data_IF_171753838197
#
_entry.id   IF_171753838197
#
_cell.length_a   1.000
_cell.length_b   1.000
_cell.length_c   1.000
_cell.angle_alpha   90.00
_cell.angle_beta   90.00
_cell.angle_gamma   90.00
#
_symmetry.space_group_name_H-M   'P 1'
#
loop_
_entity.id
_entity.type
_entity.pdbx_description
1 polymer ?
#
# COMPACT_ATOMS: atom_id res chain seq x y z
N UNK A 1 -37.65 -13.54 35.56
CA UNK A 1 -36.83 -13.62 34.56
C UNK A 1 -36.39 -12.40 34.25
N UNK A 2 -35.04 -12.02 34.70
CA UNK A 2 -34.55 -10.62 34.86
C UNK A 2 -33.97 -10.16 33.31
N UNK A 3 -34.96 -9.46 32.54
CA UNK A 3 -34.83 -9.03 31.28
C UNK A 3 -33.40 -7.77 31.04
N UNK A 4 -32.41 -8.33 30.44
CA UNK A 4 -31.27 -7.00 30.71
C UNK A 4 -31.34 -6.27 29.56
N UNK A 5 -31.24 -4.81 30.59
CA UNK A 5 -31.96 -3.37 29.18
C UNK A 5 -31.17 -3.52 28.13
N UNK A 6 -31.82 -3.35 27.20
CA UNK A 6 -31.57 -2.89 25.83
C UNK A 6 -30.21 -2.34 25.58
N UNK A 7 -29.55 -2.87 24.89
CA UNK A 7 -28.25 -2.07 24.63
C UNK A 7 -28.07 -1.15 23.61
N UNK A 8 -27.61 0.36 24.35
CA UNK A 8 -27.95 1.53 23.62
C UNK A 8 -27.15 0.98 22.06
N UNK A 9 -28.36 1.59 21.13
CA UNK A 9 -27.80 1.15 19.55
C UNK A 9 -26.70 2.53 19.47
N UNK A 10 -25.56 2.08 19.07
CA UNK A 10 -24.60 3.31 18.64
C UNK A 10 -25.11 4.28 17.78
N UNK A 11 -24.32 5.44 18.25
CA UNK A 11 -25.11 6.44 17.15
C UNK A 11 -24.46 5.73 16.04
N UNK A 12 -25.46 6.56 14.62
CA UNK A 12 -25.34 6.82 13.16
C UNK A 12 -23.78 7.32 13.39
N UNK A 13 -23.35 6.56 12.69
CA UNK A 13 -21.73 7.06 12.45
C UNK A 13 -21.75 8.06 11.25
N UNK A 14 -21.59 9.19 11.65
CA UNK A 14 -21.40 10.65 11.24
C UNK A 14 -20.63 10.43 9.95
N UNK A 15 -20.96 10.82 8.64
CA UNK A 15 -20.40 10.68 7.25
C UNK A 15 -18.97 11.54 7.19
N UNK A 16 -17.94 10.60 7.28
CA UNK A 16 -16.58 11.64 7.11
C UNK A 16 -16.81 12.35 6.08
N UNK A 17 -16.04 14.15 6.70
CA UNK A 17 -15.80 15.16 6.07
C UNK A 17 -15.00 14.74 5.13
N UNK A 18 -15.12 15.24 3.52
CA UNK A 18 -14.05 15.19 2.76
C UNK A 18 -12.96 16.14 2.64
N UNK A 19 -12.09 15.76 3.65
CA UNK A 19 -11.25 16.41 4.05
C UNK A 19 -9.88 16.37 2.98
N UNK A 20 -9.76 15.65 2.38
CA UNK A 20 -8.39 15.03 2.00
C UNK A 20 -8.22 16.02 0.71
N UNK A 21 -7.58 17.18 0.58
CA UNK A 21 -7.22 18.25 -0.28
C UNK A 21 -5.87 16.57 -1.24
N UNK A 22 -6.27 17.39 -2.53
CA UNK A 22 -5.25 16.27 -3.30
C UNK A 22 -3.14 16.62 -3.12
N UNK A 23 -3.23 17.39 -2.48
CA UNK A 23 -1.52 17.98 -1.88
C UNK A 23 -1.16 17.03 -1.15
N UNK A 24 -2.65 16.36 0.09
CA UNK A 24 -2.31 15.30 1.14
C UNK A 24 -2.44 14.24 0.42
N UNK A 25 -2.85 13.77 -0.10
CA UNK A 25 -2.83 12.49 -1.17
C UNK A 25 -1.80 12.29 -2.09
N UNK A 26 -1.11 13.25 -2.40
CA UNK A 26 0.16 13.35 -3.15
C UNK A 26 1.46 13.17 -1.93
N UNK A 27 1.05 13.70 -0.73
CA UNK A 27 2.12 13.78 0.10
C UNK A 27 2.52 11.96 0.49
N UNK A 28 1.13 12.15 0.91
CA UNK A 28 0.66 10.31 1.47
C UNK A 28 1.18 9.32 0.39
N UNK A 29 1.37 9.36 -1.01
CA UNK A 29 2.02 8.38 -1.93
C UNK A 29 3.49 9.07 -2.11
N UNK A 30 4.07 9.71 -1.93
CA UNK A 30 5.13 10.45 -1.95
C UNK A 30 6.07 9.29 -0.79
N UNK A 31 5.50 10.19 0.34
CA UNK A 31 5.90 9.11 1.57
C UNK A 31 6.04 7.66 1.90
N UNK A 32 4.79 7.15 0.66
CA UNK A 32 4.70 5.77 1.33
C UNK A 32 5.90 5.25 0.09
N UNK A 33 5.89 5.95 -1.20
CA UNK A 33 7.05 5.00 -2.13
C UNK A 33 8.98 5.34 -1.80
N UNK A 34 8.92 6.66 -1.01
CA UNK A 34 10.49 7.23 -0.80
C UNK A 34 10.41 6.20 0.82
N UNK A 35 11.20 5.03 0.71
CA UNK A 35 11.95 4.54 2.35
C UNK A 35 13.47 4.29 2.08
N UNK A 36 13.52 3.92 2.81
CA UNK A 36 15.27 3.28 3.59
C UNK A 36 15.42 2.06 1.95
N UNK A 37 14.65 1.15 1.26
CA UNK A 37 14.63 0.57 0.84
C UNK A 37 15.77 1.31 -0.70
N UNK A 38 15.33 2.52 -0.52
CA UNK A 38 15.74 3.33 -2.01
C UNK A 38 17.55 3.20 -1.34
N UNK A 39 17.71 3.77 -0.47
CA UNK A 39 19.34 3.56 0.01
C UNK A 39 20.09 2.22 0.12
N UNK A 40 19.77 1.26 1.06
CA UNK A 40 20.02 0.03 1.57
C UNK A 40 20.16 -0.53 0.14
N UNK A 41 19.06 -0.85 -0.34
CA UNK A 41 18.55 -2.04 -1.64
C UNK A 41 19.80 -1.17 -2.95
N UNK A 42 19.76 -0.04 -3.27
CA UNK A 42 20.71 0.58 -4.21
C UNK A 42 21.88 -0.10 -3.90
N UNK A 43 22.55 -0.26 -3.03
CA UNK A 43 23.93 -0.53 -2.93
C UNK A 43 24.49 -2.41 -3.04
N UNK A 44 23.13 -3.11 -2.63
CA UNK A 44 23.06 -4.61 -2.99
C UNK A 44 23.15 -4.43 -4.61
N UNK A 45 22.12 -3.35 -4.94
CA UNK A 45 21.34 -3.37 -7.01
C UNK A 45 22.82 -2.95 -7.22
N UNK A 46 24.11 -2.24 -7.02
CA UNK A 46 24.93 -1.88 -7.37
C UNK A 46 25.92 -2.72 -7.57
N UNK A 47 26.24 -3.66 -6.54
CA UNK A 47 27.05 -4.60 -6.65
C UNK A 47 26.57 -5.77 -7.08
N UNK A 48 25.37 -5.44 -7.90
CA UNK A 48 25.27 -7.11 -8.53
C UNK A 48 25.16 -6.50 -10.24
N UNK A 49 24.46 -5.48 -10.39
CA UNK A 49 24.23 -4.68 -11.50
C UNK A 49 25.08 -3.90 -12.25
N UNK A 50 26.11 -3.03 -11.36
CA UNK A 50 26.91 -2.38 -11.91
C UNK A 50 26.37 -0.81 -12.39
N UNK A 51 26.87 -0.25 -13.41
CA UNK A 51 26.16 0.74 -14.06
C UNK A 51 25.05 0.59 -14.93
N UNK A 52 24.67 -0.68 -14.75
CA UNK A 52 23.30 -0.87 -15.32
C UNK A 52 21.98 -1.36 -14.64
N UNK A 53 22.22 -0.71 -13.41
CA UNK A 53 21.28 -0.65 -12.58
C UNK A 53 20.04 0.31 -13.01
N UNK A 54 20.92 1.37 -13.21
CA UNK A 54 19.64 2.45 -13.67
C UNK A 54 18.87 2.22 -15.30
N UNK A 55 19.27 1.19 -16.15
CA UNK A 55 17.71 0.43 -16.71
C UNK A 55 17.12 -0.67 -16.28
N UNK A 56 17.48 -1.20 -15.15
CA UNK A 56 16.67 -2.34 -14.02
C UNK A 56 15.82 -1.22 -13.07
N UNK A 57 16.27 0.17 -13.04
CA UNK A 57 14.99 0.56 -12.14
C UNK A 57 14.26 1.58 -13.02
N UNK A 58 14.81 1.65 -14.72
CA UNK A 58 13.79 2.66 -15.65
C UNK A 58 12.85 1.67 -15.89
N UNK A 59 13.29 0.15 -16.37
CA UNK A 59 12.35 -1.31 -16.38
C UNK A 59 11.23 -1.35 -15.49
N UNK A 60 11.59 -1.50 -14.38
CA UNK A 60 10.80 -1.84 -12.63
C UNK A 60 9.92 -0.97 -13.00
N UNK A 61 9.99 0.91 -12.83
CA UNK A 61 9.21 1.97 -12.61
C UNK A 61 8.62 1.99 -14.01
N UNK A 62 9.00 1.91 -14.70
CA UNK A 62 8.09 1.54 -16.21
C UNK A 62 6.83 0.60 -15.84
N UNK A 63 7.63 -0.53 -15.53
CA UNK A 63 6.61 -1.09 -15.15
C UNK A 63 5.54 -1.13 -13.97
N UNK A 64 5.91 -0.77 -13.29
CA UNK A 64 4.93 -0.35 -11.89
C UNK A 64 3.95 1.07 -12.83
N UNK A 65 4.75 2.19 -12.83
CA UNK A 65 3.62 3.14 -13.86
C UNK A 65 2.36 2.46 -14.63
N UNK A 66 2.85 1.57 -14.97
CA UNK A 66 1.77 0.94 -16.11
C UNK A 66 0.88 0.11 -15.35
N UNK A 67 1.11 -0.90 -14.25
CA UNK A 67 0.05 -1.02 -13.01
C UNK A 67 -0.68 -0.39 -12.33
N UNK A 68 0.07 0.99 -11.76
CA UNK A 68 -0.64 1.95 -11.03
C UNK A 68 -1.67 2.73 -11.86
N UNK A 69 -1.47 2.73 -13.22
CA UNK A 69 -2.15 3.39 -13.85
C UNK A 69 -3.34 2.46 -14.32
N UNK A 70 -3.45 1.03 -14.79
CA UNK A 70 -4.26 -0.15 -14.66
C UNK A 70 -5.33 -0.07 -13.03
N UNK A 71 -4.88 -0.01 -12.50
CA UNK A 71 -5.13 0.21 -11.22
C UNK A 71 -6.11 1.44 -10.44
N UNK A 72 -5.43 2.59 -11.17
CA UNK A 72 -5.94 3.99 -11.33
C UNK A 72 -7.26 4.11 -12.40
N UNK A 73 -7.30 3.23 -13.19
CA UNK A 73 -8.54 3.70 -13.86
C UNK A 73 -9.68 2.55 -13.68
N UNK A 74 -9.24 1.15 -12.94
CA UNK A 74 -9.97 0.60 -11.88
C UNK A 74 -10.87 0.80 -11.27
N UNK A 75 -9.97 1.74 -9.86
CA UNK A 75 -10.92 2.67 -8.75
C UNK A 75 -11.32 3.80 -9.11
N UNK A 76 -11.04 4.51 -10.38
CA UNK A 76 -11.66 5.77 -10.88
C UNK A 76 -13.55 5.20 -11.64
N UNK A 77 -13.10 4.04 -11.95
CA UNK A 77 -14.97 3.70 -12.46
C UNK A 77 -15.37 2.72 -12.13
N UNK A 78 -14.97 2.37 -10.74
CA UNK A 78 -15.62 1.91 -9.66
C UNK A 78 -15.08 2.22 -8.40
N UNK A 79 -15.53 3.32 -7.42
CA UNK A 79 -15.22 3.75 -6.28
C UNK A 79 -15.96 3.03 -5.20
N UNK A 80 -14.61 2.50 -4.32
CA UNK A 80 -15.05 1.68 -3.21
C UNK A 80 -14.34 1.90 -2.21
N UNK A 81 -14.61 2.62 -1.05
CA UNK A 81 -13.82 2.85 0.12
C UNK A 81 -12.81 1.51 0.36
N UNK A 82 -12.33 0.56 -0.02
CA UNK A 82 -11.69 -0.71 0.15
C UNK A 82 -10.82 -0.47 -0.92
N UNK A 83 -10.00 -1.34 0.19
CA UNK A 83 -8.27 -1.76 -0.87
C UNK A 83 -8.44 -2.52 -2.07
N UNK A 84 -7.24 -2.44 -2.56
CA UNK A 84 -7.37 -3.13 -4.02
C UNK A 84 -7.97 -4.74 -4.32
N UNK A 85 -7.91 -5.07 -2.71
CA UNK A 85 -8.33 -6.58 -2.32
C UNK A 85 -10.08 -6.39 -2.86
N UNK A 86 -10.49 -5.62 -2.84
CA UNK A 86 -12.11 -5.16 -3.16
C UNK A 86 -12.45 -5.62 -4.89
N UNK A 87 -11.20 -5.05 -5.90
CA UNK A 87 -11.10 -5.20 -7.03
C UNK A 87 -10.95 -6.69 -7.42
N UNK A 88 -10.02 -7.46 -6.79
CA UNK A 88 -9.36 -8.86 -6.59
C UNK A 88 -11.07 -9.72 -6.76
N UNK A 89 -11.53 -9.71 -5.29
CA UNK A 89 -13.03 -9.81 -4.51
C UNK A 89 -14.20 -10.21 -5.98
N UNK A 90 -14.16 -9.13 -6.66
CA UNK A 90 -14.73 -8.92 -7.70
C UNK A 90 -15.07 -9.26 -9.20
N UNK A 91 -13.60 -9.34 -9.12
CA UNK A 91 -12.75 -10.06 -10.62
C UNK A 91 -12.99 -11.23 -10.58
N UNK A 92 -12.86 -12.09 -9.58
CA UNK A 92 -12.19 -13.28 -8.99
C UNK A 92 -12.73 -14.52 -8.31
N UNK A 93 -13.75 -13.28 -7.74
CA UNK A 93 -14.47 -13.91 -6.16
C UNK A 93 -13.70 -13.73 -4.78
N UNK A 94 -14.57 -13.50 -3.82
CA UNK A 94 -14.41 -13.76 -2.52
C UNK A 94 -13.28 -14.20 -1.98
N UNK A 95 -12.85 -15.22 -2.42
CA UNK A 95 -11.40 -15.91 -2.10
C UNK A 95 -9.85 -15.40 -2.76
N UNK A 96 -10.02 -14.79 -3.73
CA UNK A 96 -9.43 -13.93 -4.74
C UNK A 96 -9.33 -12.66 -3.74
N UNK A 97 -10.42 -11.84 -3.20
CA UNK A 97 -10.09 -10.71 -2.30
C UNK A 97 -9.70 -11.12 -0.75
N UNK A 98 -9.82 -11.97 -0.38
CA UNK A 98 -9.04 -12.36 0.95
C UNK A 98 -7.84 -12.73 0.77
N UNK A 99 -7.26 -13.62 -0.34
CA UNK A 99 -6.14 -13.95 -0.39
C UNK A 99 -5.19 -12.48 -0.67
N UNK A 100 -5.50 -11.72 -1.59
CA UNK A 100 -5.14 -10.43 -2.14
C UNK A 100 -5.25 -9.54 -0.59
N UNK A 101 -6.33 -9.37 0.32
CA UNK A 101 -6.19 -8.56 1.06
C UNK A 101 -5.32 -8.89 2.51
N UNK A 102 -4.76 -10.42 2.66
CA UNK A 102 -3.89 -10.95 3.65
C UNK A 102 -2.59 -10.55 2.87
N UNK A 103 -2.79 -11.31 2.03
CA UNK A 103 -0.91 -11.09 0.62
C UNK A 103 -0.52 -9.15 1.02
N UNK A 104 -1.67 -8.50 1.06
CA UNK A 104 -1.05 -7.28 1.04
C UNK A 104 -0.77 -6.70 2.71
N UNK A 105 -1.58 -7.01 3.62
CA UNK A 105 -1.34 -6.82 4.44
C UNK A 105 0.32 -7.67 4.98
N UNK A 106 0.32 -8.85 4.66
CA UNK A 106 1.59 -9.46 5.15
C UNK A 106 2.70 -8.56 4.71
N UNK A 107 2.58 -8.21 3.10
CA UNK A 107 4.21 -7.50 2.63
C UNK A 107 4.15 -5.93 3.52
N UNK A 108 3.68 -5.62 3.54
CA UNK A 108 3.12 -4.37 4.35
C UNK A 108 4.04 -4.46 5.65
N UNK A 109 3.70 -5.60 6.83
CA UNK A 109 4.77 -6.10 7.94
C UNK A 109 5.96 -6.50 7.26
N UNK A 110 6.35 -7.25 6.00
CA UNK A 110 7.74 -7.40 5.74
C UNK A 110 8.40 -5.95 5.37
N UNK A 111 7.57 -5.05 5.13
CA UNK A 111 8.37 -3.92 4.01
C UNK A 111 8.88 -2.86 5.74
N UNK A 112 7.95 -2.92 6.15
CA UNK A 112 8.13 -2.58 7.85
C UNK A 112 9.41 -3.06 8.68
N UNK A 113 9.59 -4.28 8.76
CA UNK A 113 10.51 -4.89 9.18
C UNK A 113 11.97 -4.42 8.46
N UNK A 114 11.96 -4.70 7.01
CA UNK A 114 12.72 -4.13 5.91
C UNK A 114 13.05 -2.78 6.40
N UNK A 115 12.33 -2.20 6.13
CA UNK A 115 12.62 -0.33 6.94
C UNK A 115 13.01 -0.09 8.10
N UNK A 116 12.59 -0.91 9.32
CA UNK A 116 13.46 -0.97 10.47
C UNK A 116 14.76 -1.11 10.55
N UNK A 117 15.58 -2.51 9.62
CA UNK A 117 16.34 -2.72 9.94
C UNK A 117 17.38 -1.78 8.82
N UNK A 118 17.04 -1.28 7.68
CA UNK A 118 17.37 -0.69 6.89
C UNK A 118 17.64 0.64 7.67
N UNK A 119 17.00 0.87 8.25
CA UNK A 119 16.96 2.32 9.48
C UNK A 119 18.01 1.95 10.04
N UNK A 120 17.95 1.21 11.29
CA UNK A 120 19.30 0.82 12.09
C UNK A 120 20.11 0.51 11.48
N UNK A 121 20.95 -0.09 10.07
CA UNK A 121 22.34 0.06 9.53
C UNK A 121 22.63 1.35 9.31
N UNK A 122 21.51 2.52 8.81
CA UNK A 122 22.36 3.96 8.24
C UNK A 122 22.12 4.69 10.08
N UNK A 123 21.40 4.60 10.55
CA UNK A 123 21.41 5.25 12.38
C UNK A 123 22.72 4.47 12.97
N UNK A 124 23.10 3.35 12.51
CA UNK A 124 24.22 2.64 13.87
C UNK A 124 26.34 2.37 12.87
N UNK A 125 25.49 3.31 11.50
CA UNK A 125 26.59 2.80 10.40
C UNK A 125 27.92 3.30 10.94
#
# INVERSE_FOLDING_TARGET
MHEAPPTPAAPPAEPLAHGLKQRHLTMLGLGGVIGAGLFVGSGAGIAVAGPAIVVSYLIAGALAMLVMRMLGEMSSAMPASGSFSVHAERALGRWAGFSVGWLYWFLLVVVLAVEATAAAQIAHG
#
